data_IF_039145742835
#
_entry.id   IF_039145742835
#
_cell.length_a   1.000
_cell.length_b   1.000
_cell.length_c   1.000
_cell.angle_alpha   90.00
_cell.angle_beta   90.00
_cell.angle_gamma   90.00
#
_symmetry.space_group_name_H-M   'P 1'
#
loop_
_entity.id
_entity.type
_entity.pdbx_description
1 polymer ?
#
# COMPACT_ATOMS: atom_id res chain seq x y z
N UNK A 1 0.59 -7.62 15.55
CA UNK A 1 1.49 -6.67 15.14
C UNK A 1 1.76 -6.99 13.55
N UNK A 2 1.53 -5.63 13.14
CA UNK A 2 1.61 -6.15 11.56
C UNK A 2 2.99 -6.44 10.82
N UNK A 3 2.84 -6.55 9.08
CA UNK A 3 3.91 -6.71 8.40
C UNK A 3 4.81 -5.79 8.35
N UNK A 4 6.18 -6.45 8.44
CA UNK A 4 7.34 -5.26 8.10
C UNK A 4 7.41 -4.78 6.21
N UNK A 5 7.65 -3.71 6.57
CA UNK A 5 8.19 -2.62 5.40
C UNK A 5 9.48 -2.62 5.07
N UNK A 6 10.10 -2.74 3.86
CA UNK A 6 11.88 -2.27 3.52
C UNK A 6 11.62 -1.97 2.46
N UNK A 7 12.43 -0.80 2.30
CA UNK A 7 13.43 -0.59 1.35
C UNK A 7 14.95 -0.07 1.53
N UNK A 8 15.44 -0.61 0.56
CA UNK A 8 16.86 -0.74 0.24
C UNK A 8 17.70 -1.75 1.61
N UNK A 9 16.86 -2.77 1.65
CA UNK A 9 17.69 -3.81 3.05
C UNK A 9 17.18 -2.97 4.57
N UNK A 10 16.59 -1.79 4.31
CA UNK A 10 16.41 -1.23 6.38
C UNK A 10 14.74 -1.57 5.81
N UNK A 11 14.32 -1.71 7.30
CA UNK A 11 13.18 -1.52 7.63
C UNK A 11 12.71 -0.25 7.46
N UNK A 12 11.73 -0.28 6.91
CA UNK A 12 10.85 1.63 6.73
C UNK A 12 9.55 1.78 7.25
N UNK A 13 9.04 0.59 7.73
CA UNK A 13 7.43 0.90 8.29
C UNK A 13 7.07 -0.53 8.40
N UNK A 14 5.78 0.11 8.77
CA UNK A 14 4.80 -1.50 9.02
C UNK A 14 3.75 -1.51 8.65
N UNK A 15 3.09 -2.41 8.30
CA UNK A 15 1.76 -2.35 7.97
C UNK A 15 0.96 -2.50 8.78
N UNK A 16 -0.15 -1.69 8.58
CA UNK A 16 -1.35 -1.48 9.74
C UNK A 16 -2.48 -1.89 9.19
N UNK A 17 -2.92 -1.96 7.88
CA UNK A 17 -4.55 -2.42 7.66
C UNK A 17 -4.23 -2.89 6.24
N UNK A 18 -3.80 -4.40 5.83
CA UNK A 18 -4.10 -5.08 4.21
C UNK A 18 -5.41 -5.47 4.22
N UNK A 19 -5.48 -5.07 2.59
CA UNK A 19 -6.75 -5.62 2.14
C UNK A 19 -6.94 -5.88 0.54
N UNK A 20 -7.39 -6.85 0.06
CA UNK A 20 -7.49 -8.07 -1.30
C UNK A 20 -8.67 -6.79 -1.80
N UNK A 21 -7.95 -5.89 -2.73
CA UNK A 21 -8.77 -5.30 -3.93
C UNK A 21 -9.30 -6.55 -4.66
N UNK A 22 -10.85 -6.55 -4.53
CA UNK A 22 -11.25 -7.67 -5.57
C UNK A 22 -11.60 -6.79 -6.97
N UNK A 23 -11.34 -5.62 -6.76
CA UNK A 23 -12.04 -4.64 -7.86
C UNK A 23 -10.47 -4.18 -9.01
N UNK A 24 -9.27 -4.02 -8.64
CA UNK A 24 -8.17 -3.56 -9.14
C UNK A 24 -7.40 -5.59 -9.08
N UNK A 25 -7.82 -6.40 -8.30
CA UNK A 25 -7.48 -7.75 -8.21
C UNK A 25 -6.07 -7.65 -7.91
N UNK A 26 -5.66 -6.73 -6.69
CA UNK A 26 -4.18 -6.32 -6.27
C UNK A 26 -4.58 -6.76 -4.58
N UNK A 27 -3.62 -6.83 -4.00
CA UNK A 27 -2.96 -6.42 -2.71
C UNK A 27 -2.94 -5.43 -2.02
N UNK A 28 -3.69 -4.77 -1.76
CA UNK A 28 -3.66 -3.08 -1.04
C UNK A 28 -3.09 -3.30 0.77
N UNK A 29 -2.15 -1.94 0.93
CA UNK A 29 -2.36 -1.94 2.05
C UNK A 29 -1.87 -0.68 2.57
N UNK A 30 -2.89 -0.17 3.59
CA UNK A 30 -2.16 0.91 4.49
C UNK A 30 -1.35 0.89 5.51
N UNK A 31 0.19 1.33 5.40
CA UNK A 31 1.24 1.18 6.15
C UNK A 31 1.74 2.64 6.81
N UNK A 32 2.45 2.44 8.12
CA UNK A 32 3.21 3.88 8.59
C UNK A 32 4.57 3.69 8.19
N UNK A 33 4.98 4.49 7.42
CA UNK A 33 6.65 4.59 6.36
C UNK A 33 7.53 6.07 7.00
N UNK A 34 8.42 5.85 6.89
CA UNK A 34 9.36 7.10 7.17
C UNK A 34 9.45 8.19 6.07
N UNK A 35 9.21 9.23 6.24
CA UNK A 35 8.80 10.63 5.35
C UNK A 35 9.05 10.09 4.14
N UNK A 36 10.57 9.69 4.04
CA UNK A 36 11.39 9.62 2.72
C UNK A 36 11.16 8.26 1.77
N UNK A 37 9.92 7.68 2.18
CA UNK A 37 9.93 6.59 1.49
C UNK A 37 8.08 6.41 1.27
N UNK A 38 7.57 7.10 2.22
CA UNK A 38 5.66 8.02 2.04
C UNK A 38 5.36 8.77 0.33
N UNK A 39 6.47 8.41 -0.02
CA UNK A 39 6.40 9.25 -1.70
C UNK A 39 5.55 8.17 -2.75
N UNK A 40 4.78 8.88 -3.75
CA UNK A 40 4.49 7.96 -4.77
C UNK A 40 5.58 6.89 -5.81
N UNK A 41 5.82 6.21 -5.92
CA UNK A 41 6.40 5.62 -6.53
C UNK A 41 7.67 4.71 -5.70
N UNK A 42 7.82 5.18 -4.56
CA UNK A 42 8.88 4.34 -3.89
C UNK A 42 8.57 2.91 -3.73
N UNK A 43 9.59 2.30 -4.46
CA UNK A 43 9.42 0.69 -3.62
C UNK A 43 9.94 0.40 -2.70
N UNK A 44 9.04 -0.78 -2.59
CA UNK A 44 8.95 -1.17 -1.06
C UNK A 44 8.76 -2.81 -1.41
N UNK A 45 9.53 -3.29 0.29
CA UNK A 45 8.92 -4.66 -0.06
C UNK A 45 8.29 -5.03 0.97
N UNK A 46 7.79 -5.61 1.11
CA UNK A 46 6.65 -6.48 2.33
C UNK A 46 7.61 -7.87 2.75
N UNK A 47 7.60 -7.88 3.87
CA UNK A 47 8.30 -9.42 4.60
C UNK A 47 7.58 -9.76 6.11
N UNK A 48 6.57 -10.13 5.50
CA UNK A 48 5.49 -10.63 6.73
C UNK A 48 5.92 -12.24 6.90
N UNK A 49 5.25 -12.75 8.06
CA UNK A 49 5.64 -14.16 8.09
C UNK A 49 5.02 -15.34 6.86
N UNK A 50 4.64 -15.07 6.22
CA UNK A 50 3.80 -15.70 5.07
C UNK A 50 3.94 -15.23 3.82
N UNK A 51 3.97 -13.79 3.39
CA UNK A 51 3.82 -12.83 2.28
C UNK A 51 5.62 -12.39 2.04
N UNK A 52 6.18 -12.30 1.40
CA UNK A 52 7.26 -11.94 0.85
C UNK A 52 6.87 -11.16 -0.92
N UNK A 53 6.79 -10.13 -0.80
CA UNK A 53 6.48 -9.30 -2.41
C UNK A 53 7.03 -8.14 -2.12
N UNK A 54 6.75 -7.66 -3.45
CA UNK A 54 7.73 -6.63 -3.95
C UNK A 54 5.92 -5.13 -4.13
N UNK A 55 6.04 -4.16 -3.30
CA UNK A 55 4.77 -2.91 -3.20
C UNK A 55 5.46 -2.14 -3.92
N UNK A 56 4.62 -1.13 -4.03
CA UNK A 56 4.88 0.63 -4.83
C UNK A 56 4.06 1.23 -3.95
N UNK A 57 4.47 2.19 -3.08
CA UNK A 57 4.13 3.40 -2.17
C UNK A 57 3.63 4.13 -3.39
N UNK A 58 1.83 4.32 -3.03
CA UNK A 58 1.02 5.43 -4.26
C UNK A 58 0.20 6.12 -3.29
N UNK A 59 -0.04 7.23 -3.69
CA UNK A 59 -0.57 8.20 -3.30
C UNK A 59 -2.14 7.71 -3.03
N UNK A 60 -3.03 8.71 -1.94
CA UNK A 60 -4.74 8.08 -1.82
C UNK A 60 -5.26 9.18 -2.76
N UNK A 61 -6.46 9.00 -3.78
CA UNK A 61 -7.10 7.35 -3.71
C UNK A 61 -6.38 6.81 -4.59
N UNK A 62 -6.44 5.38 -4.07
CA UNK A 62 -5.83 3.86 -4.80
C UNK A 62 -6.73 4.30 -6.15
N UNK A 63 -8.01 4.01 -6.07
CA UNK A 63 -8.86 3.62 -7.52
C UNK A 63 -9.28 5.42 -7.72
N UNK A 64 -10.24 5.56 -8.82
CA UNK A 64 -10.79 6.23 -9.07
C UNK A 64 -10.27 8.32 -8.35
N UNK A 65 -9.02 8.67 -8.65
CA UNK A 65 -9.11 9.60 -7.73
C UNK A 65 -9.92 10.60 -7.84
N UNK A 66 -10.47 11.15 -9.51
CA UNK A 66 -11.26 11.83 -9.60
C UNK A 66 -12.99 11.42 -9.43
N UNK A 67 -13.63 10.90 -8.73
CA UNK A 67 -14.52 9.86 -7.94
C UNK A 67 -15.13 10.03 -9.45
N UNK A 68 -14.91 9.31 -10.67
CA UNK A 68 -15.85 9.93 -11.34
C UNK A 68 -16.23 8.04 -11.39
N UNK A 69 -16.51 6.97 -11.00
CA UNK A 69 -17.19 5.85 -10.81
C UNK A 69 -18.01 5.71 -10.00
N UNK A 70 -18.60 7.30 -9.11
CA UNK A 70 -19.67 7.75 -8.40
C UNK A 70 -21.17 6.85 -9.07
N UNK A 71 -21.97 6.28 -8.94
CA UNK A 71 -22.86 5.65 -9.42
C UNK A 71 -24.10 6.08 -8.75
N UNK A 72 -23.60 6.38 -7.26
CA UNK A 72 -24.71 7.00 -6.69
C UNK A 72 -24.94 8.45 -6.88
N UNK A 73 -26.55 8.26 -7.07
CA UNK A 73 -27.28 9.48 -7.35
C UNK A 73 -27.96 9.49 -6.19
N UNK A 74 -28.04 10.47 -5.61
CA UNK A 74 -28.98 10.78 -4.03
C UNK A 74 -30.35 10.57 -3.90
#
# INVERSE_FOLDING_TARGET
LGDEAFADGKKVGVITCPSYSALTKKSMAIARLDVDKAVHGAKLEVRGKTVKASATAHTLPFDDPEKKKRIAVG
#
